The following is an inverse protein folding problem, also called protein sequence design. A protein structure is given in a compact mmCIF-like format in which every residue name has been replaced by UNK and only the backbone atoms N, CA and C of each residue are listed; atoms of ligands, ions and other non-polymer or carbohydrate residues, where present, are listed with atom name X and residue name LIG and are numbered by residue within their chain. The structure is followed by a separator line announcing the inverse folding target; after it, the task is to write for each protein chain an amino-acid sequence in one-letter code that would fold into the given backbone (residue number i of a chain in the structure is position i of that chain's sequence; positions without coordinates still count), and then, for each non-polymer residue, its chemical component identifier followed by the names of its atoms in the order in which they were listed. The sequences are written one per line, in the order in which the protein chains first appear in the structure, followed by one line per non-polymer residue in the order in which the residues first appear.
data_IF_920306242343
#
_entry.id   IF_920306242343
#
_cell.length_a   1.000
_cell.length_b   1.000
_cell.length_c   1.000
_cell.angle_alpha   90.00
_cell.angle_beta   90.00
_cell.angle_gamma   90.00
#
_symmetry.space_group_name_H-M   'P 1'
#
loop_
_entity.id
_entity.type
_entity.pdbx_description
1 polymer ?
#
# COMPACT_ATOMS: atom_id res chain seq x y z
N UNK A 1 -3.17 -7.47 -9.33
CA UNK A 1 -1.82 -7.60 -8.63
C UNK A 1 -1.99 -5.99 -8.52
N UNK A 2 -0.77 -5.66 -7.31
CA UNK A 2 -0.30 -3.85 -7.77
C UNK A 2 1.28 -4.19 -7.06
N UNK A 3 1.96 -3.50 -7.90
CA UNK A 3 3.76 -3.13 -7.61
C UNK A 3 4.40 -2.06 -7.63
N UNK A 4 5.17 -1.87 -7.14
CA UNK A 4 5.44 -0.32 -6.64
C UNK A 4 7.44 -0.73 -6.88
N UNK A 5 7.56 1.02 -7.13
CA UNK A 5 9.04 0.69 -6.63
C UNK A 5 9.19 1.11 -5.15
N UNK A 6 10.86 0.28 -4.62
CA UNK A 6 11.16 0.88 -3.30
C UNK A 6 11.73 2.40 -3.23
N UNK A 7 11.06 2.96 -1.74
CA UNK A 7 10.84 4.32 -1.37
C UNK A 7 12.98 4.83 -1.96
N UNK A 8 12.68 6.12 -2.34
CA UNK A 8 14.59 6.53 -2.84
C UNK A 8 15.38 6.72 -1.59
N UNK A 9 14.43 7.27 -0.17
CA UNK A 9 14.70 7.45 1.28
C UNK A 9 13.84 6.64 2.11
N UNK A 10 14.25 6.07 3.02
CA UNK A 10 14.14 4.87 4.16
C UNK A 10 13.86 5.82 5.95
N UNK A 11 14.54 7.07 5.48
CA UNK A 11 13.97 7.97 6.96
C UNK A 11 15.34 7.79 7.60
N UNK A 12 16.26 6.80 7.42
CA UNK A 12 17.15 6.61 8.59
C UNK A 12 17.26 5.43 8.74
N UNK A 13 16.30 4.13 8.06
CA UNK A 13 16.32 3.37 8.58
C UNK A 13 15.86 2.21 7.74
N UNK A 14 16.20 0.90 7.37
CA UNK A 14 16.15 0.09 6.23
C UNK A 14 14.62 -0.07 6.15
N UNK A 15 14.12 0.08 4.91
CA UNK A 15 12.67 -1.02 5.03
C UNK A 15 12.36 -1.98 5.03
N UNK A 16 11.59 -2.75 5.96
CA UNK A 16 11.41 -3.76 6.48
C UNK A 16 10.01 -4.55 5.72
N UNK A 17 8.96 -3.29 5.38
CA UNK A 17 7.88 -4.14 4.96
C UNK A 17 7.22 -2.62 3.84
N UNK A 18 5.60 -3.48 3.50
CA UNK A 18 4.89 -2.39 3.34
C UNK A 18 3.40 -2.76 3.77
N UNK A 19 2.52 -2.20 3.68
CA UNK A 19 0.97 -2.29 3.51
C UNK A 19 0.31 -1.25 2.51
N UNK A 20 -0.60 -2.25 1.85
CA UNK A 20 -1.42 -1.89 0.80
C UNK A 20 -2.55 -1.63 0.78
N UNK A 21 -3.41 -0.17 0.97
CA UNK A 21 -4.41 0.34 1.57
C UNK A 21 -5.04 0.39 0.01
N UNK A 22 -6.58 0.73 -0.15
CA UNK A 22 -7.50 0.54 -1.06
C UNK A 22 -8.46 1.63 -0.93
N UNK A 23 -9.06 2.51 -1.81
CA UNK A 23 -10.36 3.52 -1.62
C UNK A 23 -11.15 2.77 -2.77
N UNK A 24 -11.89 2.57 -2.22
CA UNK A 24 -13.34 2.36 -3.60
C UNK A 24 -13.70 3.97 -4.06
N UNK A 25 -13.55 4.35 -4.93
CA UNK A 25 -13.55 5.63 -6.00
C UNK A 25 -14.84 6.14 -5.36
N UNK A 26 -16.00 5.64 -5.12
CA UNK A 26 -16.88 5.94 -4.83
C UNK A 26 -17.02 6.71 -3.54
N UNK A 27 -15.93 6.36 -2.41
CA UNK A 27 -15.89 7.02 -1.52
C UNK A 27 -14.35 7.61 -1.32
N UNK A 28 -14.25 8.50 -0.64
CA UNK A 28 -13.02 9.54 -0.09
C UNK A 28 -12.46 8.22 1.00
N UNK A 29 -12.63 7.04 1.37
CA UNK A 29 -11.82 7.00 2.52
C UNK A 29 -10.59 5.88 2.62
N UNK A 30 -9.71 6.01 2.54
CA UNK A 30 -8.85 4.75 2.79
C UNK A 30 -8.77 3.30 3.71
N UNK A 31 -8.16 2.36 3.24
CA UNK A 31 -8.84 1.21 4.03
C UNK A 31 -7.59 0.37 3.94
N UNK A 32 -6.64 -0.36 5.13
CA UNK A 32 -5.68 -1.02 5.20
C UNK A 32 -6.30 -2.17 4.03
N UNK A 33 -5.89 -2.91 3.28
CA UNK A 33 -5.92 -4.12 2.60
C UNK A 33 -5.74 -5.66 3.14
N UNK A 34 -4.26 -5.58 3.13
CA UNK A 34 -4.00 -6.41 4.21
C UNK A 34 -3.25 -6.25 5.75
N UNK A 35 -3.09 -7.04 6.25
CA UNK A 35 -3.11 -7.46 8.00
C UNK A 35 -1.54 -7.54 8.46
N UNK A 36 -0.96 -8.30 7.39
CA UNK A 36 0.58 -8.46 8.08
C UNK A 36 1.35 -7.50 7.00
N UNK A 37 2.70 -6.93 7.39
CA UNK A 37 3.49 -6.61 6.22
C UNK A 37 3.76 -7.39 5.02
N UNK A 38 4.10 -7.06 3.78
CA UNK A 38 4.31 -7.12 2.71
C UNK A 38 6.06 -7.31 2.72
N UNK A 39 6.52 -8.18 2.56
CA UNK A 39 8.18 -8.22 1.92
C UNK A 39 8.77 -7.92 0.94
N UNK A 40 7.72 -8.20 -0.39
CA UNK A 40 8.26 -7.84 -1.23
C UNK A 40 7.79 -6.47 -1.81
N UNK A 41 7.80 -6.18 -3.17
CA UNK A 41 7.38 -4.61 -3.61
C UNK A 41 6.23 -5.07 -4.52
N UNK A 42 5.31 -6.46 -4.50
CA UNK A 42 4.15 -6.65 -5.02
C UNK A 42 3.31 -7.13 -4.19
N UNK A 43 2.22 -7.08 -4.76
CA UNK A 43 0.69 -7.32 -3.53
C UNK A 43 -0.73 -8.20 -4.45
N UNK A 44 -0.41 -9.52 -4.73
CA UNK A 44 -2.13 -9.89 -5.33
C UNK A 44 -2.76 -9.71 -4.27
N UNK A 45 -4.15 -8.47 -4.75
CA UNK A 45 -5.32 -7.54 -4.30
C UNK A 45 -6.26 -8.83 -4.59
N UNK A 46 -7.14 -9.61 -3.38
CA UNK A 46 -8.25 -10.31 -3.37
C UNK A 46 -9.32 -10.00 -2.69
N UNK A 47 -10.71 -10.03 -2.69
CA UNK A 47 -11.81 -10.02 -1.97
C UNK A 47 -12.48 -8.60 -2.36
N UNK A 48 -12.06 -8.49 -3.79
CA UNK A 48 -12.72 -6.63 -4.31
C UNK A 48 -13.87 -6.62 -4.29
N UNK A 49 -15.44 -6.05 -4.53
CA UNK A 49 -16.52 -5.90 -4.96
C UNK A 49 -16.31 -6.44 -6.61
N UNK A 50 -17.45 -7.18 -7.09
CA UNK A 50 -17.25 -6.83 -8.40
C UNK A 50 -17.78 -5.51 -9.01
N UNK A 51 -17.40 -4.76 -9.95
CA UNK A 51 -18.37 -3.91 -10.57
C UNK A 51 -17.70 -2.46 -9.91
N UNK A 52 -17.03 -2.79 -8.57
CA UNK A 52 -16.49 -1.26 -7.87
C UNK A 52 -15.08 -0.82 -8.13
N UNK A 53 -15.29 0.32 -8.84
CA UNK A 53 -13.66 0.96 -9.34
C UNK A 53 -12.70 0.93 -7.78
N UNK A 54 -11.14 0.82 -7.81
CA UNK A 54 -10.89 1.26 -6.55
C UNK A 54 -9.48 1.62 -7.15
N UNK A 55 -9.11 2.83 -6.16
CA UNK A 55 -7.60 3.46 -5.75
C UNK A 55 -6.63 2.28 -5.51
N UNK A 56 -5.47 2.10 -5.26
CA UNK A 56 -4.52 1.83 -4.30
C UNK A 56 -3.65 2.44 -3.74
N UNK A 57 -2.69 2.41 -2.96
CA UNK A 57 -1.63 3.17 -2.83
C UNK A 57 -0.39 2.12 -1.72
N UNK A 58 0.49 2.66 -1.43
CA UNK A 58 1.27 1.93 -0.48
C UNK A 58 2.14 2.52 0.13
N UNK A 59 2.29 2.05 1.65
CA UNK A 59 2.83 2.63 2.55
C UNK A 59 4.07 2.02 3.18
N UNK A 60 4.84 2.52 3.33
CA UNK A 60 6.46 1.75 4.17
C UNK A 60 6.33 1.77 5.29
N UNK A 61 6.90 0.44 5.71
CA UNK A 61 7.17 0.24 6.91
C UNK A 61 9.30 0.40 7.56
N UNK A 62 9.52 0.52 8.16
CA UNK A 62 10.75 0.22 8.78
C UNK A 62 10.82 0.10 10.34
N UNK A 63 11.84 0.11 11.06
CA UNK A 63 12.00 -0.15 12.54
C UNK A 63 11.80 0.89 13.40
N UNK A 64 11.18 2.32 12.48
CA UNK A 64 10.84 3.40 13.62
C UNK A 64 9.38 3.74 12.85
N UNK A 65 8.67 3.32 12.19
CA UNK A 65 7.52 3.12 11.82
C UNK A 65 6.87 3.10 10.50
N UNK A 66 5.54 3.83 10.34
CA UNK A 66 5.21 3.76 8.91
C UNK A 66 5.37 5.50 8.05
N UNK A 67 5.91 4.73 6.83
CA UNK A 67 6.28 6.05 6.17
C UNK A 67 4.18 6.90 5.57
N UNK A 68 4.53 8.05 5.07
CA UNK A 68 3.08 8.40 4.27
C UNK A 68 3.07 7.65 2.89
N UNK A 69 1.54 7.55 2.76
CA UNK A 69 1.19 7.16 1.51
C UNK A 69 2.27 7.25 0.76
N UNK A 70 2.41 6.60 -0.51
CA UNK A 70 3.03 6.51 -1.72
C UNK A 70 1.57 7.22 -2.37
N UNK A 71 2.00 7.61 -3.97
CA UNK A 71 1.24 7.83 -4.69
C UNK A 71 0.19 6.62 -5.32
N UNK A 72 -1.15 7.19 -5.10
CA UNK A 72 -1.62 6.38 -5.66
C UNK A 72 -2.01 5.22 -6.71
N UNK A 73 -2.06 4.31 -7.33
CA UNK A 73 -2.16 3.70 -8.88
C UNK A 73 -3.44 4.87 -9.64
N UNK A 74 -3.42 5.29 -10.78
CA UNK A 74 -3.93 5.55 -11.78
C UNK A 74 -4.75 4.73 -11.87
#
# INVERSE_FOLDING_TARGET
SVSWARPRDDGGSRVTGYYVERREVSTEKWVRHNKTHITTTMFNVTGLIPNAEYMFRVVAQNDIGQSEPGPASE
#
